data_IF_067034351449
#
_entry.id   IF_067034351449
#
_cell.length_a   1.000
_cell.length_b   1.000
_cell.length_c   1.000
_cell.angle_alpha   90.00
_cell.angle_beta   90.00
_cell.angle_gamma   90.00
#
_symmetry.space_group_name_H-M   'P 1'
#
loop_
_entity.id
_entity.type
_entity.pdbx_description
1 polymer ?
#
# COMPACT_ATOMS: atom_id res chain seq x y z
N UNK A 1 -14.55 10.15 11.86
CA UNK A 1 -13.51 10.34 12.42
C UNK A 1 -13.75 10.18 14.24
N UNK A 2 -13.37 9.50 14.75
CA UNK A 2 -12.88 8.26 16.06
C UNK A 2 -13.21 9.88 17.10
N UNK A 3 -13.75 10.25 18.14
CA UNK A 3 -13.77 11.55 18.62
C UNK A 3 -12.75 11.46 19.52
N UNK A 4 -11.45 10.06 19.87
CA UNK A 4 -10.78 9.91 20.82
C UNK A 4 -9.13 10.46 19.91
N UNK A 5 -9.62 10.80 18.26
CA UNK A 5 -8.59 11.27 17.63
C UNK A 5 -8.24 12.76 17.69
N UNK A 6 -9.66 13.35 17.87
CA UNK A 6 -9.37 14.61 18.13
C UNK A 6 -8.40 15.02 19.64
N UNK A 7 -8.98 14.29 20.31
CA UNK A 7 -8.86 14.41 21.49
C UNK A 7 -6.74 14.70 21.50
N UNK A 8 -6.76 13.17 20.50
CA UNK A 8 -4.90 13.13 20.71
C UNK A 8 -4.19 14.76 20.23
N UNK A 9 -4.68 15.43 19.16
CA UNK A 9 -4.28 16.83 18.45
C UNK A 9 -4.15 17.76 20.09
N UNK A 10 -5.79 18.04 20.96
CA UNK A 10 -6.02 18.83 21.78
C UNK A 10 -4.63 18.50 22.48
N UNK A 11 -4.80 16.85 23.50
CA UNK A 11 -3.46 16.96 24.10
C UNK A 11 -2.19 17.24 24.15
N UNK A 12 -1.88 17.20 22.55
CA UNK A 12 -0.39 18.29 22.09
C UNK A 12 -0.11 19.28 22.59
N UNK A 13 -1.40 20.25 22.22
CA UNK A 13 -1.61 21.37 22.38
C UNK A 13 -1.32 22.12 23.69
N UNK A 14 -2.38 21.36 24.57
CA UNK A 14 -2.46 21.85 25.95
C UNK A 14 -1.22 21.69 26.29
N UNK A 15 -0.29 20.73 26.11
CA UNK A 15 1.08 20.91 26.46
C UNK A 15 2.07 22.12 26.20
N UNK A 16 1.45 22.95 25.32
CA UNK A 16 2.37 24.12 24.89
C UNK A 16 3.97 23.86 24.23
N UNK A 17 3.41 22.60 23.71
CA UNK A 17 4.80 21.93 22.57
C UNK A 17 4.81 22.96 21.03
N UNK A 18 6.14 23.51 21.15
CA UNK A 18 6.07 24.16 19.45
C UNK A 18 5.53 23.36 18.41
N UNK A 19 4.51 23.64 17.59
CA UNK A 19 4.17 22.84 16.40
C UNK A 19 5.62 23.08 15.37
N UNK A 20 6.10 22.49 14.43
CA UNK A 20 6.72 22.60 13.33
C UNK A 20 6.65 23.87 12.90
N UNK A 21 7.44 24.71 12.28
CA UNK A 21 7.18 25.87 11.38
C UNK A 21 7.79 25.59 9.84
N UNK A 22 6.98 25.12 8.77
CA UNK A 22 7.78 24.87 7.71
C UNK A 22 8.51 26.22 7.31
N UNK A 23 8.07 26.86 7.28
CA UNK A 23 8.85 28.13 6.40
C UNK A 23 10.37 28.91 7.45
N UNK A 24 10.25 28.79 9.08
CA UNK A 24 10.74 29.07 9.80
C UNK A 24 11.92 27.79 9.95
N UNK A 25 11.83 26.34 9.93
CA UNK A 25 12.19 25.21 9.52
C UNK A 25 12.36 25.09 11.71
N UNK A 26 11.66 25.72 12.03
CA UNK A 26 11.71 25.57 13.51
C UNK A 26 10.05 24.85 14.53
N UNK A 27 10.53 24.65 15.29
CA UNK A 27 9.67 23.50 16.41
C UNK A 27 10.06 22.28 16.74
N UNK A 28 9.14 21.66 17.11
CA UNK A 28 9.68 19.75 18.23
C UNK A 28 8.44 18.68 17.65
N UNK A 29 7.28 19.13 17.67
CA UNK A 29 6.18 18.41 17.04
C UNK A 29 5.81 18.73 15.21
N UNK A 30 6.30 17.95 14.53
CA UNK A 30 6.44 18.07 13.49
C UNK A 30 4.94 17.42 12.34
N UNK A 31 4.77 15.81 12.83
CA UNK A 31 3.62 15.32 12.08
C UNK A 31 2.96 14.31 13.30
N UNK A 32 1.54 14.09 13.48
CA UNK A 32 0.76 13.33 14.10
C UNK A 32 0.33 12.21 12.87
N UNK A 33 0.73 10.96 12.63
CA UNK A 33 -0.40 10.06 11.61
C UNK A 33 -0.94 9.27 12.65
N UNK A 34 -2.03 9.16 12.22
CA UNK A 34 -3.00 8.25 12.73
C UNK A 34 -3.47 6.65 11.56
N UNK A 35 -3.34 6.06 11.96
CA UNK A 35 -4.58 4.63 11.46
C UNK A 35 -4.80 3.93 11.76
N UNK A 36 -6.06 3.37 11.30
CA UNK A 36 -7.27 2.88 12.01
C UNK A 36 -7.43 1.37 10.92
N UNK A 37 -7.42 0.40 11.62
CA UNK A 37 -7.72 -0.88 10.99
C UNK A 37 -8.96 -1.52 10.94
N UNK A 38 -9.65 -1.79 10.09
CA UNK A 38 -11.23 -2.93 10.18
C UNK A 38 -10.97 -3.58 11.28
N UNK A 39 -10.06 -4.28 12.22
CA UNK A 39 -9.72 -5.20 13.00
C UNK A 39 -9.85 -4.74 14.10
N UNK A 40 -9.92 -2.96 14.31
CA UNK A 40 -10.08 -1.96 15.62
C UNK A 40 -8.31 -2.22 16.10
N UNK A 41 -7.30 -2.21 15.27
CA UNK A 41 -6.05 -1.59 15.50
C UNK A 41 -5.97 -0.50 15.18
N UNK A 42 -5.21 0.40 16.03
CA UNK A 42 -4.78 1.64 16.04
C UNK A 42 -3.28 1.88 16.17
N UNK A 43 -3.16 2.79 14.88
CA UNK A 43 -1.07 2.79 14.98
C UNK A 43 -0.78 4.60 15.16
N UNK A 44 -0.70 5.39 15.89
CA UNK A 44 -0.10 6.29 16.05
C UNK A 44 0.85 6.47 15.98
N UNK A 45 1.82 7.38 14.90
CA UNK A 45 2.83 7.79 14.71
C UNK A 45 3.42 9.15 14.77
N UNK A 46 4.02 9.73 15.91
CA UNK A 46 4.56 10.69 16.22
C UNK A 46 5.86 11.28 15.54
N UNK A 47 6.08 12.47 14.55
CA UNK A 47 7.17 12.74 14.22
C UNK A 47 7.46 14.17 14.66
N UNK A 48 8.89 14.00 15.25
CA UNK A 48 9.58 15.17 15.78
C UNK A 48 10.24 15.66 15.22
N UNK A 49 10.78 17.15 15.27
CA UNK A 49 11.61 18.02 14.05
C UNK A 49 13.14 17.33 14.97
N UNK A 50 13.37 17.44 15.81
CA UNK A 50 14.71 17.16 16.80
C UNK A 50 14.54 16.48 18.18
N UNK A 51 15.27 15.54 18.29
CA UNK A 51 15.71 14.72 19.75
C UNK A 51 15.24 15.77 21.01
N UNK A 52 14.44 15.41 21.54
CA UNK A 52 14.47 15.80 23.14
C UNK A 52 14.12 14.72 23.86
N UNK A 53 14.46 14.10 24.43
CA UNK A 53 14.35 12.34 24.59
C UNK A 53 13.29 13.01 26.06
N UNK A 54 12.84 14.06 27.03
CA UNK A 54 12.41 14.47 27.91
C UNK A 54 11.00 15.03 27.59
N UNK A 55 10.94 15.67 26.74
CA UNK A 55 9.27 16.38 26.04
C UNK A 55 8.89 14.94 24.91
N UNK A 56 10.02 14.25 24.89
CA UNK A 56 9.52 12.83 23.74
C UNK A 56 8.77 12.20 24.75
N UNK A 57 9.49 11.46 25.68
CA UNK A 57 8.95 10.87 26.76
C UNK A 57 7.54 10.64 27.46
N UNK A 58 7.74 12.16 28.16
CA UNK A 58 6.20 13.04 28.28
C UNK A 58 4.98 12.49 27.96
N UNK A 59 5.55 13.07 26.15
CA UNK A 59 3.92 13.59 25.05
C UNK A 59 3.70 11.84 24.73
N UNK A 60 4.58 10.85 24.98
CA UNK A 60 4.16 9.76 24.30
C UNK A 60 3.40 8.89 25.69
N UNK A 61 4.21 9.13 26.74
CA UNK A 61 3.59 8.45 27.91
C UNK A 61 2.10 8.44 28.04
N UNK A 62 2.06 10.08 28.26
CA UNK A 62 0.70 10.94 28.33
C UNK A 62 -0.40 10.40 27.08
N UNK A 63 -0.05 10.18 25.82
CA UNK A 63 -0.75 9.51 24.55
C UNK A 63 -1.05 7.81 25.12
N UNK A 64 -0.28 7.35 25.66
CA UNK A 64 -0.46 6.00 26.03
C UNK A 64 -1.00 5.48 26.73
N UNK A 65 -1.17 6.61 28.05
CA UNK A 65 -1.89 6.58 29.43
C UNK A 65 -3.81 6.87 29.02
N UNK A 66 -3.71 7.93 28.00
CA UNK A 66 -4.82 8.76 27.89
C UNK A 66 -5.64 7.87 26.64
N UNK A 67 -4.79 7.35 25.92
CA UNK A 67 -5.69 6.10 24.70
C UNK A 67 -5.13 5.41 25.10
N UNK A 68 -5.56 3.94 26.16
CA UNK A 68 -4.62 2.75 26.05
C UNK A 68 -5.25 2.13 25.02
N UNK A 69 -6.24 1.91 24.31
CA UNK A 69 -6.68 1.92 22.96
C UNK A 69 -5.68 1.39 21.76
N UNK A 70 -4.68 2.60 22.38
CA UNK A 70 -3.46 2.48 20.81
C UNK A 70 -2.80 1.53 21.03
N UNK A 71 -2.54 0.63 19.91
CA UNK A 71 -2.40 -0.94 19.61
C UNK A 71 -0.75 -0.58 19.39
N UNK A 72 -0.53 0.36 18.59
CA UNK A 72 0.73 0.65 17.94
C UNK A 72 1.09 2.11 18.66
N UNK A 73 2.08 2.48 19.11
CA UNK A 73 2.58 3.89 19.27
C UNK A 73 3.96 3.95 19.02
N UNK A 74 4.16 4.88 17.67
CA UNK A 74 5.91 4.80 17.21
C UNK A 74 6.11 6.66 17.00
N UNK A 75 7.47 6.22 17.06
CA UNK A 75 7.50 7.70 16.99
C UNK A 75 9.18 8.14 16.06
N UNK A 76 9.10 9.26 15.18
CA UNK A 76 10.31 9.07 14.27
C UNK A 76 11.54 10.64 14.49
N UNK A 77 12.27 10.68 14.74
CA UNK A 77 12.79 11.82 14.30
C UNK A 77 13.57 12.61 13.10
N UNK A 78 12.94 13.32 12.41
CA UNK A 78 12.96 13.85 11.25
C UNK A 78 13.23 15.13 11.08
N UNK A 79 14.68 15.67 10.91
CA UNK A 79 15.16 16.93 10.93
C UNK A 79 15.27 17.39 9.70
N UNK A 80 14.35 16.45 8.44
CA UNK A 80 14.64 16.94 7.20
C UNK A 80 13.92 18.15 6.71
N UNK A 81 14.08 19.18 5.89
CA UNK A 81 13.16 19.64 5.38
C UNK A 81 11.87 19.86 4.28
N UNK A 82 11.92 17.98 4.26
CA UNK A 82 10.90 17.55 3.83
C UNK A 82 10.17 16.42 4.71
N UNK A 83 8.57 16.06 4.78
CA UNK A 83 8.09 15.28 5.49
C UNK A 83 8.00 13.78 5.68
N UNK A 84 9.04 13.28 4.42
CA UNK A 84 9.07 11.72 4.01
C UNK A 84 9.65 11.10 5.37
N UNK A 85 9.41 10.14 5.40
CA UNK A 85 10.23 9.20 7.02
C UNK A 85 10.14 7.99 6.20
N UNK A 86 10.22 7.43 4.61
CA UNK A 86 10.67 6.21 4.12
C UNK A 86 11.95 6.18 4.55
N UNK A 87 13.05 6.81 4.52
CA UNK A 87 13.99 7.06 5.02
C UNK A 87 14.63 7.16 6.33
N UNK A 88 13.73 7.36 6.96
CA UNK A 88 14.10 7.47 8.81
C UNK A 88 14.08 6.10 9.18
N UNK A 89 14.28 5.55 10.69
CA UNK A 89 14.21 4.93 11.93
C UNK A 89 13.12 5.04 12.01
N UNK A 90 11.87 4.55 12.19
CA UNK A 90 10.26 4.45 12.75
C UNK A 90 10.91 3.52 14.40
N UNK A 91 10.71 3.81 15.24
CA UNK A 91 11.09 3.54 16.45
C UNK A 91 9.54 3.57 17.73
N UNK A 92 9.55 2.04 18.22
CA UNK A 92 8.45 1.67 18.74
C UNK A 92 8.14 1.69 20.24
N UNK A 93 7.50 2.69 20.61
CA UNK A 93 7.43 3.43 21.87
C UNK A 93 6.47 2.36 22.92
N UNK A 94 5.32 1.80 22.58
CA UNK A 94 4.51 0.77 22.88
C UNK A 94 3.72 0.05 21.93
N UNK A 95 3.61 -1.08 22.78
CA UNK A 95 2.68 -1.69 21.44
C UNK A 95 3.85 -2.84 20.28
N UNK A 96 2.76 -2.53 19.22
CA UNK A 96 3.61 -3.67 18.21
C UNK A 96 4.11 -2.40 17.51
N UNK A 97 4.83 -2.95 16.12
CA UNK A 97 5.07 -1.86 15.07
C UNK A 97 4.67 -1.96 13.69
N UNK A 98 3.30 -2.62 13.86
CA UNK A 98 2.45 -2.65 13.02
C UNK A 98 0.79 -2.75 13.89
N UNK A 99 -0.29 -2.60 12.51
CA UNK A 99 -1.31 -2.78 12.64
C UNK A 99 -1.95 -4.31 11.61
N UNK A 100 -2.83 -4.68 12.34
CA UNK A 100 -3.60 -5.87 11.17
C UNK A 100 -4.60 -5.68 10.34
N UNK A 101 -4.87 -5.63 8.94
CA UNK A 101 -6.14 -4.97 8.22
C UNK A 101 -6.29 -6.82 7.96
N UNK A 102 -7.77 -6.57 7.88
CA UNK A 102 -8.63 -8.39 7.52
C UNK A 102 -9.13 -7.71 6.18
N UNK A 103 -9.38 -8.68 5.52
CA UNK A 103 -10.05 -9.23 4.36
C UNK A 103 -10.92 -10.22 3.93
N UNK A 104 -11.49 -10.92 4.03
CA UNK A 104 -12.31 -11.76 3.63
C UNK A 104 -11.46 -13.13 4.32
N UNK A 105 -11.06 -13.18 5.52
CA UNK A 105 -10.34 -14.04 6.27
C UNK A 105 -9.13 -13.99 5.75
N UNK A 106 -8.29 -13.28 5.15
CA UNK A 106 -6.57 -12.70 4.83
C UNK A 106 -6.74 -11.63 5.91
N UNK A 107 -5.24 -12.01 6.59
CA UNK A 107 -4.53 -10.77 7.35
C UNK A 107 -4.01 -9.97 7.02
N UNK A 108 -3.47 -8.33 6.87
CA UNK A 108 -2.31 -8.17 6.10
C UNK A 108 -1.77 -6.99 7.61
N UNK A 109 -0.31 -7.47 7.22
CA UNK A 109 0.63 -6.63 8.27
C UNK A 109 0.51 -5.05 7.41
N UNK A 110 0.41 -4.32 8.25
CA UNK A 110 0.66 -2.73 7.58
C UNK A 110 1.17 -2.43 8.46
N UNK A 111 2.33 -1.84 8.26
CA UNK A 111 3.72 -1.49 8.91
C UNK A 111 3.61 0.14 8.91
N UNK A 112 4.42 1.31 9.48
CA UNK A 112 4.23 2.79 9.10
C UNK A 112 4.30 2.90 8.16
N UNK A 113 5.15 2.97 7.40
CA UNK A 113 5.69 2.99 5.77
C UNK A 113 4.87 2.12 5.13
N UNK A 114 4.21 1.58 5.29
CA UNK A 114 3.65 0.81 4.15
C UNK A 114 2.49 1.00 3.50
N UNK A 115 2.06 1.00 2.14
CA UNK A 115 1.00 1.70 1.54
C UNK A 115 0.21 0.60 1.46
N UNK A 116 -0.67 1.25 1.81
CA UNK A 116 -2.27 0.32 2.18
C UNK A 116 -3.43 1.39 1.82
N UNK A 117 -4.21 1.26 1.39
CA UNK A 117 -5.47 1.54 0.66
C UNK A 117 -6.57 1.84 1.90
N UNK A 118 -6.09 3.99 2.34
CA UNK A 118 -6.79 3.92 3.00
C UNK A 118 -7.94 3.72 3.64
N UNK A 119 -9.03 3.87 2.70
CA UNK A 119 -10.38 3.20 2.22
C UNK A 119 -10.82 1.64 2.55
N UNK A 120 -10.51 1.27 3.73
CA UNK A 120 -10.51 -0.33 3.48
C UNK A 120 -11.87 -1.34 2.82
N UNK A 121 -13.03 -0.45 3.02
CA UNK A 121 -14.15 -0.96 2.28
C UNK A 121 -14.07 -0.80 1.07
N UNK A 122 -13.91 0.23 0.64
CA UNK A 122 -13.75 0.18 -1.20
C UNK A 122 -12.46 0.01 -1.83
N UNK A 123 -11.40 -0.25 -0.90
CA UNK A 123 -10.43 -1.14 -1.15
C UNK A 123 -10.73 -3.07 -1.24
N UNK A 124 -11.57 -2.84 -1.02
CA UNK A 124 -12.29 -4.54 -0.90
C UNK A 124 -13.55 -4.58 -1.75
N UNK A 125 -14.12 -3.50 -2.54
CA UNK A 125 -15.27 -3.29 -2.94
C UNK A 125 -13.99 -3.13 -4.56
N UNK A 126 -12.67 -2.67 -4.83
CA UNK A 126 -11.89 -2.57 -5.98
C UNK A 126 -11.67 -3.93 -6.50
N UNK A 127 -10.61 -4.64 -5.34
CA UNK A 127 -10.01 -6.26 -5.70
C UNK A 127 -11.32 -7.37 -5.88
N UNK A 128 -12.52 -7.19 -5.47
CA UNK A 128 -13.48 -7.92 -6.11
C UNK A 128 -13.53 -7.71 -7.33
N UNK A 129 -13.96 -6.44 -7.53
CA UNK A 129 -14.30 -6.32 -9.17
C UNK A 129 -13.02 -6.55 -9.74
N UNK A 130 -11.51 -6.54 -9.64
CA UNK A 130 -10.51 -6.99 -10.29
C UNK A 130 -10.18 -8.34 -10.40
N UNK A 131 -10.78 -8.94 -9.19
CA UNK A 131 -11.01 -10.51 -9.26
C UNK A 131 -11.96 -11.12 -9.62
N UNK A 132 -12.99 -10.48 -10.07
CA UNK A 132 -13.89 -10.91 -11.20
C UNK A 132 -13.78 -10.97 -12.37
N UNK A 133 -13.01 -9.44 -13.23
CA UNK A 133 -12.41 -9.28 -14.14
C UNK A 133 -11.58 -10.51 -14.31
N UNK A 134 -10.38 -10.87 -13.41
CA UNK A 134 -9.62 -11.81 -13.62
C UNK A 134 -10.24 -12.85 -14.09
N UNK A 135 -11.14 -13.43 -13.51
CA UNK A 135 -12.12 -14.43 -14.10
C UNK A 135 -11.19 -15.91 -13.89
N UNK A 136 -10.77 -15.97 -12.40
CA UNK A 136 -9.77 -17.16 -12.45
C UNK A 136 -10.37 -18.31 -12.30
N UNK A 137 -9.88 -19.78 -12.18
CA UNK A 137 -10.54 -20.96 -12.22
C UNK A 137 -9.85 -21.82 -11.00
N UNK A 138 -8.78 -21.57 -10.60
CA UNK A 138 -7.63 -22.09 -10.43
C UNK A 138 -6.29 -22.91 -10.82
N UNK A 139 -6.34 -22.49 -12.36
CA UNK A 139 -5.57 -23.28 -12.95
C UNK A 139 -4.64 -21.94 -13.62
N UNK A 140 -4.84 -20.43 -13.45
CA UNK A 140 -4.12 -19.63 -14.27
C UNK A 140 -2.99 -19.31 -13.06
N UNK A 141 -2.01 -19.14 -14.03
CA UNK A 141 -0.58 -18.57 -13.62
C UNK A 141 -0.74 -16.68 -13.85
N UNK A 142 -1.16 -16.20 -12.56
CA UNK A 142 -1.28 -14.38 -12.38
C UNK A 142 -0.48 -13.68 -12.21
N UNK A 143 0.69 -12.54 -13.18
CA UNK A 143 0.91 -11.66 -12.76
C UNK A 143 0.27 -10.36 -12.01
N UNK A 144 1.16 -9.97 -11.06
CA UNK A 144 0.46 -9.08 -10.24
C UNK A 144 1.45 -7.70 -10.00
N UNK A 145 1.47 -7.06 -11.06
CA UNK A 145 2.59 -6.10 -11.51
C UNK A 145 2.04 -4.62 -10.75
N UNK A 146 3.14 -4.31 -9.84
CA UNK A 146 2.97 -3.26 -8.83
C UNK A 146 2.28 -3.69 -7.72
N UNK A 147 2.30 -4.78 -7.21
CA UNK A 147 2.06 -5.56 -5.88
C UNK A 147 1.88 -5.10 -5.28
N UNK A 148 3.12 -4.44 -4.85
CA UNK A 148 3.17 -3.57 -3.63
C UNK A 148 3.38 -4.42 -2.25
N UNK A 149 2.22 -3.92 -1.05
CA UNK A 149 2.53 -5.23 0.18
C UNK A 149 2.08 -6.55 -0.21
N UNK A 150 1.57 -6.86 -1.50
CA UNK A 150 1.14 -8.01 -1.93
C UNK A 150 -0.25 -8.25 -2.09
N UNK A 151 -1.17 -7.38 -1.73
CA UNK A 151 -2.34 -7.05 -1.46
C UNK A 151 -3.40 -8.06 -2.05
N UNK A 152 -3.65 -7.75 -3.57
CA UNK A 152 -4.32 -8.38 -4.47
C UNK A 152 -3.36 -9.20 -4.79
N UNK A 153 -1.84 -10.09 -4.58
CA UNK A 153 -1.60 -11.42 -5.36
C UNK A 153 -2.33 -11.87 -4.22
N UNK A 154 -2.05 -11.84 -2.79
CA UNK A 154 -2.69 -12.53 -1.69
C UNK A 154 -4.14 -12.82 -1.65
N UNK A 155 -5.02 -11.67 -1.80
CA UNK A 155 -6.68 -11.79 -2.28
C UNK A 155 -6.68 -12.92 -3.46
N UNK A 156 -6.22 -13.16 -4.91
CA UNK A 156 -6.46 -13.45 -5.35
C UNK A 156 -5.86 -14.80 -5.44
N UNK A 157 -4.99 -15.51 -5.36
CA UNK A 157 -4.41 -16.30 -4.42
C UNK A 157 -4.79 -18.23 -4.83
N UNK A 158 -6.02 -17.55 -3.92
CA UNK A 158 -7.09 -18.85 -3.60
C UNK A 158 -7.68 -19.17 -4.83
N UNK A 159 -7.64 -18.71 -5.48
CA UNK A 159 -8.09 -18.97 -6.65
C UNK A 159 -7.54 -19.22 -8.51
N UNK A 160 -5.93 -18.77 -7.70
CA UNK A 160 -4.88 -19.14 -8.72
C UNK A 160 -4.46 -20.19 -8.94
N UNK A 161 -3.67 -20.89 -9.70
CA UNK A 161 -2.53 -21.78 -9.37
C UNK A 161 -1.24 -21.70 -8.94
N UNK A 162 -0.78 -20.22 -9.59
CA UNK A 162 0.11 -19.87 -8.74
C UNK A 162 0.35 -18.23 -9.13
N UNK A 163 0.91 -17.01 -8.25
CA UNK A 163 0.98 -15.90 -8.04
C UNK A 163 2.10 -15.30 -8.43
N UNK A 164 2.81 -14.25 -9.28
CA UNK A 164 3.80 -14.02 -9.23
C UNK A 164 3.71 -12.17 -8.68
N UNK A 165 4.56 -11.50 -7.84
CA UNK A 165 4.17 -10.07 -7.40
C UNK A 165 5.36 -9.44 -8.03
N UNK A 166 5.18 -8.15 -8.60
CA UNK A 166 6.80 -7.83 -8.92
C UNK A 166 6.32 -6.14 -8.17
N UNK A 167 7.67 -5.91 -7.59
CA UNK A 167 7.10 -4.30 -6.82
C UNK A 167 8.68 -3.77 -6.73
N UNK A 168 8.32 -2.47 -7.22
CA UNK A 168 9.84 -1.62 -6.92
C UNK A 168 10.66 -1.41 -5.37
N UNK A 169 9.77 -1.42 -4.98
CA UNK A 169 9.90 -1.27 -3.33
C UNK A 169 10.20 -2.42 -2.48
N UNK A 170 11.85 -2.90 -2.01
CA UNK A 170 12.42 -3.89 -1.31
C UNK A 170 11.54 -4.59 -0.16
N UNK A 171 11.01 -3.37 0.70
CA UNK A 171 10.90 -3.42 2.12
C UNK A 171 9.25 -3.75 1.54
N UNK A 172 8.32 -3.29 0.75
CA UNK A 172 7.01 -3.80 0.73
C UNK A 172 7.25 -5.30 -0.18
N UNK A 173 7.95 -5.76 -0.96
CA UNK A 173 8.55 -6.97 -1.15
C UNK A 173 8.17 -7.79 0.26
N UNK A 174 9.39 -7.52 1.49
CA UNK A 174 9.36 -8.29 2.51
C UNK A 174 7.78 -8.21 3.28
N UNK A 175 7.31 -7.01 3.29
CA UNK A 175 5.69 -7.41 3.47
C UNK A 175 5.06 -8.02 2.63
N UNK A 176 5.05 -8.74 1.60
CA UNK A 176 4.43 -8.66 0.59
C UNK A 176 4.30 -11.07 0.82
N UNK A 177 5.82 -10.86 1.27
CA UNK A 177 6.10 -12.39 1.71
C UNK A 177 5.51 -12.50 3.20
N UNK A 178 5.69 -11.88 4.09
CA UNK A 178 5.53 -11.90 5.59
C UNK A 178 3.48 -11.90 5.39
N UNK A 179 2.90 -11.17 4.58
CA UNK A 179 1.69 -11.14 4.45
C UNK A 179 1.04 -12.88 3.94
N UNK A 180 1.70 -13.43 2.95
CA UNK A 180 1.60 -14.24 2.47
C UNK A 180 1.73 -15.64 3.47
N UNK A 181 3.00 -15.42 3.96
CA UNK A 181 3.29 -16.67 5.42
C UNK A 181 2.28 -16.65 6.62
N UNK A 182 1.58 -15.12 7.17
CA UNK A 182 0.65 -14.41 7.72
C UNK A 182 -0.59 -15.82 7.09
N UNK A 183 -1.32 -15.75 6.05
CA UNK A 183 -2.20 -16.36 5.45
C UNK A 183 -2.22 -17.42 5.10
N UNK A 184 -1.19 -18.37 5.39
CA UNK A 184 -0.83 -19.49 4.75
C UNK A 184 -0.59 -20.15 3.18
N UNK A 185 0.01 -18.56 2.75
CA UNK A 185 -0.58 -18.77 1.20
C UNK A 185 0.68 -19.13 0.76
N UNK A 186 1.06 -20.22 -0.23
CA UNK A 186 1.83 -21.03 -0.38
C UNK A 186 2.63 -21.05 -1.96
N UNK A 187 1.43 -20.37 -2.98
CA UNK A 187 1.32 -20.59 -4.20
C UNK A 187 1.54 -18.93 -4.55
N UNK A 188 1.96 -18.10 -3.79
CA UNK A 188 2.70 -16.88 -4.33
C UNK A 188 4.21 -16.61 -4.20
N UNK A 189 4.81 -15.74 -5.68
CA UNK A 189 6.15 -15.46 -5.56
C UNK A 189 6.49 -13.77 -5.79
N UNK A 190 7.35 -13.35 -4.80
CA UNK A 190 7.62 -11.88 -4.79
C UNK A 190 8.77 -11.44 -5.64
N UNK A 191 9.12 -10.88 -6.12
CA UNK A 191 10.36 -10.17 -6.75
C UNK A 191 9.96 -8.50 -6.67
N UNK A 192 11.57 -8.31 -6.03
CA UNK A 192 11.65 -6.75 -6.18
C UNK A 192 12.72 -6.19 -7.22
N UNK A 193 11.88 -5.12 -7.48
CA UNK A 193 13.08 -4.48 -8.68
C UNK A 193 12.15 -3.26 -9.59
N UNK A 194 12.96 -2.71 -10.34
CA UNK A 194 11.93 -1.77 -11.61
C UNK A 194 11.27 -2.84 -12.07
N UNK A 195 10.21 -2.23 -12.23
CA UNK A 195 9.10 -3.17 -13.42
C UNK A 195 9.58 -4.18 -15.17
N UNK A 196 10.44 -2.51 -15.52
CA UNK A 196 11.23 -2.37 -16.73
C UNK A 196 12.25 -3.38 -16.96
N UNK A 197 12.91 -3.76 -15.33
CA UNK A 197 14.40 -4.67 -15.45
C UNK A 197 14.30 -6.10 -15.05
N UNK A 198 12.72 -6.00 -14.35
CA UNK A 198 12.38 -7.60 -13.73
C UNK A 198 11.63 -8.14 -14.89
N UNK A 199 11.08 -7.23 -15.08
CA UNK A 199 9.49 -7.86 -15.89
C UNK A 199 10.33 -7.76 -17.74
N UNK A 200 10.83 -8.54 -17.55
CA UNK A 200 11.75 -9.04 -19.39
C UNK A 200 11.31 -10.28 -19.42
N UNK A 201 11.95 -10.62 -21.09
CA UNK A 201 11.63 -11.91 -22.08
C UNK A 201 11.91 -12.96 -20.96
N UNK A 202 13.54 -12.72 -20.58
CA UNK A 202 14.02 -14.14 -19.63
C UNK A 202 13.39 -14.41 -18.45
N UNK A 203 12.64 -13.02 -18.19
CA UNK A 203 11.77 -13.77 -16.63
C UNK A 203 10.99 -14.78 -16.91
N UNK A 204 9.83 -14.40 -18.42
CA UNK A 204 8.83 -14.69 -18.60
C UNK A 204 9.34 -16.11 -19.20
N UNK A 205 10.42 -16.25 -20.09
CA UNK A 205 10.77 -17.82 -20.23
C UNK A 205 11.13 -18.82 -18.94
N UNK A 206 11.67 -17.95 -18.04
CA UNK A 206 12.38 -18.70 -16.80
C UNK A 206 10.69 -19.24 -15.73
N UNK A 207 9.81 -18.46 -15.68
CA UNK A 207 8.61 -18.36 -14.61
C UNK A 207 7.23 -18.84 -15.49
N UNK A 208 7.58 -18.93 -16.49
CA UNK A 208 6.59 -19.15 -17.24
C UNK A 208 5.85 -17.92 -17.68
N UNK A 209 4.99 -18.08 -19.19
CA UNK A 209 3.92 -16.92 -19.56
C UNK A 209 2.70 -17.01 -18.69
N UNK A 210 2.11 -15.78 -18.28
CA UNK A 210 0.90 -15.49 -17.21
C UNK A 210 -0.32 -15.68 -18.11
N UNK A 211 -1.44 -16.49 -17.51
CA UNK A 211 -2.19 -16.09 -18.22
C UNK A 211 -3.55 -15.20 -18.01
N UNK A 212 -2.90 -14.54 -16.69
CA UNK A 212 -3.98 -13.32 -16.21
C UNK A 212 -2.63 -12.31 -15.69
N UNK A 213 -2.66 -10.94 -16.34
CA UNK A 213 -2.10 -10.01 -15.86
C UNK A 213 -3.06 -9.13 -15.22
N UNK A 214 -2.34 -8.59 -13.42
CA UNK A 214 -3.36 -7.56 -13.19
C UNK A 214 -2.07 -6.43 -12.72
N UNK A 215 -2.41 -5.39 -13.18
CA UNK A 215 -1.56 -4.00 -13.00
C UNK A 215 -2.31 -2.94 -12.12
N UNK A 216 -1.60 -2.43 -10.99
CA UNK A 216 -2.58 -1.34 -10.52
C UNK A 216 -1.15 -0.34 -10.75
N UNK A 217 -0.59 0.41 -11.73
CA UNK A 217 0.63 1.07 -12.02
C UNK A 217 0.06 2.93 -11.32
N UNK A 218 1.22 3.01 -10.78
CA UNK A 218 1.35 4.74 -10.34
C UNK A 218 1.00 5.65 -10.95
N UNK A 219 0.31 6.57 -10.77
CA UNK A 219 -0.36 7.79 -11.51
C UNK A 219 0.15 8.09 -12.81
N UNK A 220 1.33 7.78 -12.77
CA UNK A 220 1.95 8.00 -14.22
C UNK A 220 1.76 7.04 -15.54
N UNK A 221 1.44 6.15 -15.12
CA UNK A 221 0.57 4.47 -15.85
C UNK A 221 1.96 4.07 -15.84
N UNK A 222 1.85 2.85 -16.63
CA UNK A 222 3.24 2.11 -17.33
C UNK A 222 4.32 2.59 -18.05
N UNK A 223 5.22 2.30 -17.85
CA UNK A 223 6.40 2.09 -18.51
C UNK A 223 6.67 1.53 -19.89
N UNK A 224 6.97 2.44 -21.32
CA UNK A 224 6.39 1.60 -22.65
C UNK A 224 7.56 0.06 -22.90
N UNK A 225 8.74 -0.48 -22.13
CA UNK A 225 9.03 -1.80 -21.61
C UNK A 225 8.10 -2.49 -21.16
N UNK A 226 7.46 -1.66 -20.08
CA UNK A 226 6.73 -3.21 -19.55
C UNK A 226 5.29 -3.43 -20.31
N UNK A 227 5.03 -2.25 -21.34
CA UNK A 227 3.68 -2.88 -22.33
C UNK A 227 4.41 -3.33 -23.65
N UNK A 228 4.96 -3.42 -23.90
CA UNK A 228 5.99 -4.20 -24.75
C UNK A 228 6.48 -5.64 -24.31
N UNK A 229 6.60 -5.57 -22.78
CA UNK A 229 6.45 -7.21 -22.00
C UNK A 229 5.68 -7.94 -22.11
N UNK A 230 4.44 -7.07 -21.69
CA UNK A 230 3.08 -7.67 -21.66
C UNK A 230 2.61 -7.75 -23.21
N UNK A 231 2.69 -7.12 -23.74
CA UNK A 231 2.72 -7.55 -25.63
C UNK A 231 3.38 -9.04 -26.39
N UNK A 232 4.62 -8.82 -25.46
CA UNK A 232 5.13 -10.54 -25.48
C UNK A 232 4.90 -11.51 -24.87
N UNK A 233 4.75 -11.16 -23.33
CA UNK A 233 3.99 -12.51 -22.56
C UNK A 233 2.66 -12.77 -23.09
N UNK A 234 1.22 -12.30 -23.94
CA UNK A 234 0.53 -12.37 -24.62
C UNK A 234 -0.56 -13.38 -23.59
N UNK A 235 -0.75 -12.53 -22.27
CA UNK A 235 -1.73 -13.18 -21.62
C UNK A 235 -2.98 -13.12 -22.12
N UNK A 236 -3.91 -14.19 -21.98
CA UNK A 236 -5.46 -14.04 -22.04
C UNK A 236 -6.44 -12.51 -21.78
N UNK A 237 -5.49 -11.99 -20.97
CA UNK A 237 -6.70 -11.20 -20.29
C UNK A 237 -5.55 -10.09 -19.14
N UNK A 238 -6.11 -9.51 -19.17
CA UNK A 238 -5.66 -8.13 -18.70
C UNK A 238 -6.34 -7.45 -18.10
N UNK A 239 -6.03 -7.39 -16.77
CA UNK A 239 -6.88 -6.34 -15.50
C UNK A 239 -6.77 -5.26 -14.84
N UNK A 240 -6.39 -3.87 -15.79
CA UNK A 240 -5.93 -2.79 -15.56
C UNK A 240 -6.86 -2.09 -14.39
N UNK A 241 -5.97 -2.15 -13.30
CA UNK A 241 -6.81 -0.94 -12.22
C UNK A 241 -5.91 0.17 -12.34
N UNK A 242 -6.53 1.26 -12.28
CA UNK A 242 -5.66 2.79 -12.28
C UNK A 242 -6.32 3.90 -11.30
N UNK A 243 -5.71 4.64 -10.67
CA UNK A 243 -5.87 6.20 -10.13
C UNK A 243 -6.22 7.15 -10.89
N UNK A 244 -6.00 6.99 -12.25
CA UNK A 244 -5.67 8.23 -13.61
C UNK A 244 -6.52 7.68 -14.96
N UNK A 245 -7.55 8.13 -14.77
CA UNK A 245 -8.18 7.32 -16.19
C UNK A 245 -7.22 8.45 -17.49
N UNK A 246 -6.86 9.20 -17.61
CA UNK A 246 -5.75 9.55 -18.66
C UNK A 246 -4.85 8.30 -19.01
N UNK A 247 -4.12 8.14 -17.95
CA UNK A 247 -2.67 7.85 -18.21
C UNK A 247 -3.42 5.67 -18.71
N UNK A 248 -4.25 5.95 -18.42
CA UNK A 248 -4.56 4.44 -18.61
C UNK A 248 -5.47 4.67 -19.52
N UNK A 249 -5.69 5.25 -20.48
CA UNK A 249 -6.41 5.18 -22.07
C UNK A 249 -5.01 5.26 -22.98
N UNK A 250 -4.11 6.50 -22.12
CA UNK A 250 -2.92 6.38 -23.18
C UNK A 250 -2.30 4.76 -23.23
N UNK A 251 -1.91 3.94 -21.93
CA UNK A 251 -2.00 2.50 -22.06
C UNK A 251 -2.20 1.18 -22.71
N UNK A 252 -3.69 2.05 -22.57
CA UNK A 252 -4.75 0.94 -23.25
C UNK A 252 -4.80 0.93 -25.01
N UNK A 253 -4.48 2.50 -25.13
CA UNK A 253 -3.82 3.02 -26.94
C UNK A 253 -2.90 1.94 -27.13
N UNK A 254 -1.83 1.91 -26.37
CA UNK A 254 -0.68 1.28 -26.92
C UNK A 254 -0.74 -0.23 -26.76
N UNK A 255 -1.26 -0.79 -26.02
CA UNK A 255 -2.18 -2.45 -25.69
C UNK A 255 -3.20 -3.22 -27.10
N UNK A 256 -3.68 -1.63 -27.29
CA UNK A 256 -5.12 -2.24 -28.42
C UNK A 256 -4.34 -2.80 -29.87
N UNK A 257 -3.14 -2.83 -30.29
CA UNK A 257 -2.77 -3.43 -30.77
C UNK A 257 -3.11 -5.28 -31.08
N UNK A 258 -2.93 -5.49 -29.86
CA UNK A 258 -3.75 -6.94 -29.70
C UNK A 258 -4.44 -6.95 -28.51
N UNK A 259 -5.00 -6.16 -27.73
CA UNK A 259 -6.38 -6.36 -26.75
C UNK A 259 -7.46 -5.86 -26.69
N UNK A 260 -8.68 -5.37 -26.81
CA UNK A 260 -9.66 -4.99 -26.65
C UNK A 260 -10.20 -4.87 -25.29
N UNK A 261 -10.73 -3.30 -24.97
CA UNK A 261 -11.20 -3.17 -23.67
C UNK A 261 -13.31 -3.92 -23.73
N UNK A 262 -13.06 -4.79 -22.81
CA UNK A 262 -14.52 -5.47 -22.41
C UNK A 262 -15.68 -5.01 -21.19
N UNK A 263 -14.59 -4.38 -20.51
CA UNK A 263 -15.72 -4.20 -19.37
C UNK A 263 -14.82 -3.10 -18.65
N UNK A 264 -15.67 -2.01 -18.52
CA UNK A 264 -14.81 -0.72 -17.73
C UNK A 264 -15.51 -0.25 -15.94
N UNK A 265 -15.34 -0.98 -14.73
CA UNK A 265 -15.87 -0.52 -13.73
C UNK A 265 -15.44 0.94 -12.82
N UNK A 266 -16.02 1.72 -13.00
CA UNK A 266 -15.36 2.89 -11.66
C UNK A 266 -15.79 2.58 -10.71
N UNK A 267 -14.92 2.62 -9.18
CA UNK A 267 -15.01 2.65 -8.35
C UNK A 267 -14.60 3.79 -7.72
N UNK A 268 -15.73 4.54 -6.52
CA UNK A 268 -15.60 5.39 -5.78
C UNK A 268 -14.47 5.33 -4.32
N UNK A 269 -13.24 5.64 -4.67
CA UNK A 269 -12.49 4.98 -3.39
C UNK A 269 -12.12 6.24 -2.57
N UNK A 270 -13.05 7.52 -2.76
CA UNK A 270 -12.81 8.77 -1.48
C UNK A 270 -14.11 9.47 -2.45
N UNK A 271 -15.46 9.19 -1.54
CA UNK A 271 -15.91 9.84 -1.57
C UNK A 271 -16.25 11.58 -0.87
N UNK A 272 -16.50 12.30 -1.67
CA UNK A 272 -16.18 13.86 -1.94
C UNK A 272 -14.64 14.08 -2.33
N UNK A 273 -14.50 13.45 -3.18
CA UNK A 273 -13.07 13.60 -4.04
C UNK A 273 -13.52 13.87 -5.04
N UNK A 274 -12.63 14.42 -6.23
CA UNK A 274 -12.96 13.99 -7.91
C UNK A 274 -11.64 13.01 -7.93
N UNK A 275 -11.26 12.05 -7.44
CA UNK A 275 -10.53 11.06 -7.61
C UNK A 275 -11.65 9.41 -7.58
N UNK A 276 -11.15 8.80 -8.19
CA UNK A 276 -11.66 7.97 -9.15
C UNK A 276 -10.91 6.46 -9.76
N UNK A 277 -10.92 5.13 -9.25
CA UNK A 277 -10.63 4.62 -9.32
C UNK A 277 -11.02 3.37 -10.72
N UNK A 278 -10.46 2.77 -11.73
CA UNK A 278 -10.61 2.07 -12.77
C UNK A 278 -10.50 1.06 -12.99
#
# INVERSE_FOLDING_TARGET
>A
IMPSLVGSEMCIRDRGYPFFDLRNQEGFVRTLMIRTASTGDLMVVLVFFHEDVERREALLSHLAERFPEITSLMYVINGKCNDTITDQEVLVFKGKDHIIEEMEGLQFKVGPKSFYQTNSEQAYNLYKVAREFAGLTGNEMVYDLYTGTGTIANFVSRQAKKVIGIEYVPEAIEDAKVNSALNHIENTLFYAGDMKDILTQDFINQHGRPDVIITDPPRAGMHDDVINTILFAEPERIVYVSCNPATQARDLSLLSVKYSVKKVRPVDMFPHTHHVET
#
